data_IF_592097661484
#
_entry.id   IF_592097661484
#
_cell.length_a   1.000
_cell.length_b   1.000
_cell.length_c   1.000
_cell.angle_alpha   90.00
_cell.angle_beta   90.00
_cell.angle_gamma   90.00
#
_symmetry.space_group_name_H-M   'P 1'
#
loop_
_entity.id
_entity.type
_entity.pdbx_description
1 polymer ?
#
# COMPACT_ATOMS: atom_id res chain seq x y z
N UNK A 1 44.90 57.37 5.22
CA UNK A 1 46.08 56.41 5.25
C UNK A 1 45.66 55.59 3.68
N UNK A 2 46.51 56.12 2.47
CA UNK A 2 45.87 55.30 1.39
C UNK A 2 47.12 54.20 1.02
N UNK A 3 46.30 52.90 0.61
CA UNK A 3 47.48 52.01 0.01
C UNK A 3 47.03 51.87 -1.10
N UNK A 4 47.73 51.98 -1.93
CA UNK A 4 48.18 52.11 -2.97
C UNK A 4 48.32 50.47 -3.60
N UNK A 5 47.92 49.58 -4.85
CA UNK A 5 48.51 48.19 -5.02
C UNK A 5 48.36 48.46 -6.46
N UNK A 6 50.05 48.36 -6.83
CA UNK A 6 50.50 48.11 -8.39
C UNK A 6 50.17 46.97 -9.15
N UNK A 7 49.85 47.01 -10.06
CA UNK A 7 49.03 45.02 -10.87
C UNK A 7 50.77 45.20 -11.99
N UNK A 8 50.82 43.80 -11.40
CA UNK A 8 51.83 42.89 -11.73
C UNK A 8 51.23 42.45 -12.74
N UNK A 9 52.04 42.25 -13.97
CA UNK A 9 52.01 41.70 -15.27
C UNK A 9 52.30 40.73 -15.38
N UNK A 10 51.18 39.42 -15.58
CA UNK A 10 52.08 38.22 -15.94
C UNK A 10 51.87 37.85 -16.81
N UNK A 11 53.48 37.76 -17.91
CA UNK A 11 53.00 37.13 -19.57
C UNK A 11 52.88 35.86 -19.06
N UNK A 12 51.95 35.48 -19.74
CA UNK A 12 51.86 34.19 -20.05
C UNK A 12 52.20 33.38 -21.49
N UNK A 13 53.15 32.39 -21.42
CA UNK A 13 53.52 31.86 -22.68
C UNK A 13 52.84 30.40 -23.43
N UNK A 14 52.12 31.27 -24.44
CA UNK A 14 51.72 29.80 -25.01
C UNK A 14 52.29 29.01 -25.44
N UNK A 15 52.02 28.13 -24.89
CA UNK A 15 52.39 26.50 -25.39
C UNK A 15 50.75 26.16 -25.84
N UNK A 16 51.16 25.58 -26.98
CA UNK A 16 50.43 25.11 -28.28
C UNK A 16 50.56 23.80 -28.27
N UNK A 17 50.30 22.84 -27.59
CA UNK A 17 50.07 21.04 -27.45
C UNK A 17 48.41 20.78 -28.31
N UNK A 18 48.55 20.50 -29.78
CA UNK A 18 47.87 19.46 -30.55
C UNK A 18 47.72 18.43 -29.87
N UNK A 19 46.83 17.83 -28.82
CA UNK A 19 46.58 17.01 -28.26
C UNK A 19 44.96 15.93 -28.84
N UNK A 20 45.22 15.26 -30.29
CA UNK A 20 44.16 14.45 -30.47
C UNK A 20 43.77 13.77 -29.93
N UNK A 21 42.69 14.44 -28.91
CA UNK A 21 41.87 13.26 -28.20
C UNK A 21 40.66 12.34 -28.70
N UNK A 22 40.63 11.06 -28.97
CA UNK A 22 40.39 10.20 -29.78
C UNK A 22 38.91 10.20 -28.62
N UNK A 23 37.71 10.76 -28.86
CA UNK A 23 36.63 10.74 -28.07
C UNK A 23 35.84 9.37 -28.03
N UNK A 24 36.44 8.54 -27.27
CA UNK A 24 35.72 6.67 -27.60
C UNK A 24 34.13 7.86 -26.76
N UNK A 25 33.49 7.98 -27.70
CA UNK A 25 31.80 7.58 -27.11
C UNK A 25 31.43 6.13 -26.44
N UNK A 26 31.51 6.08 -25.19
CA UNK A 26 31.10 5.10 -24.45
C UNK A 26 29.73 5.27 -24.55
N UNK A 27 29.20 4.72 -25.33
CA UNK A 27 27.65 4.49 -25.87
C UNK A 27 26.82 4.13 -24.39
N UNK A 28 26.42 5.09 -23.32
CA UNK A 28 25.41 4.68 -22.08
C UNK A 28 24.11 4.10 -23.15
N UNK A 29 24.40 2.87 -23.19
CA UNK A 29 22.81 2.69 -23.63
C UNK A 29 22.23 2.37 -22.34
N UNK A 30 21.54 3.45 -22.79
CA UNK A 30 20.56 3.62 -21.57
C UNK A 30 19.71 2.60 -21.38
N UNK A 31 20.24 1.52 -20.49
CA UNK A 31 18.93 0.02 -20.61
C UNK A 31 17.61 0.52 -20.49
N UNK A 32 16.89 0.40 -22.09
CA UNK A 32 15.22 0.62 -21.85
C UNK A 32 14.87 0.27 -20.62
N UNK A 33 14.40 1.28 -19.58
CA UNK A 33 13.94 1.29 -18.45
C UNK A 33 13.15 -0.35 -18.52
N UNK A 34 13.60 -1.17 -17.28
CA UNK A 34 12.45 -2.43 -17.22
C UNK A 34 11.45 -1.16 -16.77
N UNK A 35 10.50 -0.94 -17.80
CA UNK A 35 8.90 -0.70 -17.62
C UNK A 35 8.28 -1.85 -16.82
N UNK A 36 8.17 -1.36 -15.76
CA UNK A 36 7.81 -2.52 -14.38
C UNK A 36 7.34 -3.83 -15.36
N UNK A 37 8.54 -4.72 -14.97
CA UNK A 37 7.87 -6.23 -15.12
C UNK A 37 6.15 -6.31 -14.14
N UNK A 38 5.12 -5.96 -14.36
CA UNK A 38 4.25 -6.53 -13.75
C UNK A 38 4.96 -8.11 -12.90
N UNK A 39 4.93 -7.67 -11.80
CA UNK A 39 5.00 -8.86 -10.52
C UNK A 39 4.57 -10.10 -11.07
N UNK A 40 5.29 -11.56 -11.95
CA UNK A 40 4.51 -12.06 -12.29
C UNK A 40 3.20 -12.69 -11.36
N UNK A 41 2.40 -12.92 -12.01
CA UNK A 41 1.24 -13.44 -11.03
C UNK A 41 1.72 -15.14 -10.06
N UNK A 42 1.47 -14.46 -9.06
CA UNK A 42 2.02 -15.73 -8.04
C UNK A 42 0.55 -15.88 -7.35
N UNK A 43 -0.10 -16.55 -7.71
CA UNK A 43 -1.53 -17.12 -7.74
C UNK A 43 -1.95 -17.84 -6.09
N UNK A 44 -1.79 -17.20 -4.95
CA UNK A 44 -2.65 -18.06 -4.05
C UNK A 44 -3.33 -18.99 -3.72
N UNK A 45 -2.93 -20.24 -3.14
CA UNK A 45 -3.60 -21.57 -3.81
C UNK A 45 -5.02 -21.54 -2.86
N UNK A 46 -5.67 -19.89 -2.59
CA UNK A 46 -7.30 -19.87 -2.43
C UNK A 46 -7.95 -18.78 -3.24
N UNK A 47 -9.26 -18.79 -3.06
CA UNK A 47 -9.38 -17.81 -4.12
C UNK A 47 -9.11 -16.08 -3.02
N UNK A 48 -9.40 -15.11 -3.95
CA UNK A 48 -10.03 -13.69 -3.29
C UNK A 48 -10.93 -13.92 -2.57
N UNK A 49 -12.11 -14.02 -2.77
CA UNK A 49 -12.79 -14.48 -2.33
C UNK A 49 -12.67 -15.09 -0.54
N UNK A 50 -12.31 -15.95 -1.04
CA UNK A 50 -12.30 -17.16 0.31
C UNK A 50 -11.20 -16.16 1.22
N UNK A 51 -10.24 -15.18 0.37
CA UNK A 51 -9.19 -14.81 1.69
C UNK A 51 -10.22 -13.15 2.01
N UNK A 52 -11.48 -12.78 0.98
CA UNK A 52 -11.75 -11.45 1.81
C UNK A 52 -12.72 -11.94 3.34
N UNK A 53 -13.93 -13.27 3.05
CA UNK A 53 -14.22 -13.57 3.78
C UNK A 53 -13.33 -13.95 4.95
N UNK A 54 -12.29 -14.56 5.22
CA UNK A 54 -11.26 -15.10 6.05
C UNK A 54 -10.74 -14.49 6.81
N UNK A 55 -9.99 -13.25 6.26
CA UNK A 55 -9.50 -12.19 6.67
C UNK A 55 -9.63 -10.75 6.48
N UNK A 56 -10.16 -10.66 5.50
CA UNK A 56 -10.00 -9.16 4.90
C UNK A 56 -11.47 -8.58 6.33
N UNK A 57 -12.67 -9.32 6.17
CA UNK A 57 -13.76 -9.42 7.13
C UNK A 57 -13.86 -9.51 7.86
N UNK A 58 -13.31 -10.37 9.07
CA UNK A 58 -13.11 -10.78 9.81
C UNK A 58 -12.40 -10.06 10.75
N UNK A 59 -11.31 -9.36 10.52
CA UNK A 59 -10.28 -8.03 10.89
C UNK A 59 -11.37 -6.47 10.73
N UNK A 60 -11.76 -6.80 9.52
CA UNK A 60 -12.48 -5.25 9.63
C UNK A 60 -13.30 -5.07 10.34
N UNK A 61 -14.42 -6.37 10.74
CA UNK A 61 -15.24 -6.15 12.12
C UNK A 61 -15.02 -6.07 13.25
N UNK A 62 -13.70 -6.71 13.29
CA UNK A 62 -12.97 -6.37 14.53
C UNK A 62 -12.69 -5.13 15.14
N UNK A 63 -11.89 -4.28 13.79
CA UNK A 63 -11.42 -3.11 13.96
C UNK A 63 -12.99 -2.24 14.53
N UNK A 64 -13.89 -2.29 13.61
CA UNK A 64 -15.41 -1.41 13.76
C UNK A 64 -15.45 -1.38 15.05
N UNK A 65 -15.55 -3.00 15.71
CA UNK A 65 -16.17 -2.97 16.75
C UNK A 65 -15.42 -2.75 18.34
N UNK A 66 -14.15 -2.34 17.62
CA UNK A 66 -13.45 -1.54 18.87
C UNK A 66 -13.43 0.14 18.47
N UNK A 67 -13.64 0.53 17.14
CA UNK A 67 -13.75 1.62 17.12
C UNK A 67 -14.89 2.52 17.44
N UNK A 68 -15.90 1.58 17.55
CA UNK A 68 -17.56 1.58 17.79
C UNK A 68 -17.62 1.35 19.37
N UNK A 69 -16.80 1.27 20.01
CA UNK A 69 -17.10 0.94 21.31
C UNK A 69 -17.39 2.57 22.19
N UNK A 70 -18.42 2.35 22.81
CA UNK A 70 -18.70 3.47 23.56
C UNK A 70 -18.05 3.93 24.60
N UNK A 71 -17.16 2.94 25.25
CA UNK A 71 -16.23 3.02 26.47
C UNK A 71 -14.61 3.33 25.69
N UNK A 72 -13.72 3.64 26.59
CA UNK A 72 -12.08 3.43 26.45
C UNK A 72 -12.18 2.40 26.47
N UNK A 73 -11.18 1.35 25.09
CA UNK A 73 -10.33 0.35 25.31
C UNK A 73 -9.14 0.00 25.80
N UNK A 74 -9.54 -0.80 26.78
CA UNK A 74 -8.64 -2.26 27.64
C UNK A 74 -7.29 -2.19 26.36
N UNK A 75 -5.99 -2.51 27.45
CA UNK A 75 -4.79 -2.96 27.11
C UNK A 75 -4.84 -3.89 25.88
N UNK A 76 -5.90 -4.73 26.23
CA UNK A 76 -5.81 -5.92 25.61
C UNK A 76 -6.72 -5.76 24.23
N UNK A 77 -7.81 -5.00 24.06
CA UNK A 77 -8.19 -4.21 22.80
C UNK A 77 -7.43 -3.54 21.96
N UNK A 78 -6.69 -2.78 22.65
CA UNK A 78 -5.47 -1.87 21.80
C UNK A 78 -4.45 -2.98 20.91
N UNK A 79 -4.15 -3.80 21.53
CA UNK A 79 -3.50 -5.23 21.22
C UNK A 79 -3.97 -5.94 20.35
N UNK A 80 -5.10 -6.08 20.41
CA UNK A 80 -5.92 -6.88 19.55
C UNK A 80 -6.45 -6.15 18.00
N UNK A 81 -6.52 -4.55 18.04
CA UNK A 81 -6.61 -3.87 17.31
C UNK A 81 -5.05 -3.83 16.39
N UNK A 82 -4.38 -3.61 16.79
CA UNK A 82 -2.80 -3.45 16.58
C UNK A 82 -2.27 -4.94 15.30
N UNK A 83 -3.00 -5.65 16.46
CA UNK A 83 -2.81 -6.87 15.43
C UNK A 83 -3.06 -7.08 13.97
N UNK A 84 -4.76 -6.69 14.20
CA UNK A 84 -6.02 -6.46 12.95
C UNK A 84 -5.19 -5.52 12.31
N UNK A 85 -4.80 -4.68 12.30
CA UNK A 85 -3.83 -3.61 11.66
C UNK A 85 -2.89 -4.03 10.90
N UNK A 86 -2.07 -5.00 11.25
CA UNK A 86 -0.85 -5.84 10.21
C UNK A 86 -1.77 -6.49 9.47
N UNK A 87 -2.87 -7.41 9.92
CA UNK A 87 -3.31 -8.53 9.35
C UNK A 87 -4.19 -7.63 8.25
N UNK A 88 -4.94 -6.60 8.19
CA UNK A 88 -5.56 -5.61 7.00
C UNK A 88 -4.55 -5.42 6.09
N UNK A 89 -3.32 -4.63 6.54
CA UNK A 89 -2.07 -4.93 5.24
C UNK A 89 -1.67 -5.87 5.14
N UNK A 90 -1.61 -6.74 5.40
CA UNK A 90 -0.85 -8.30 4.82
C UNK A 90 -2.28 -8.61 3.97
N UNK A 91 -2.99 -8.56 4.36
CA UNK A 91 -4.60 -9.24 3.08
C UNK A 91 -4.72 -8.87 1.80
N UNK A 92 -4.24 -7.12 1.91
CA UNK A 92 -4.15 -6.29 1.16
C UNK A 92 -2.84 -6.74 -0.26
N UNK A 93 -2.00 -6.95 0.69
CA UNK A 93 -0.89 -7.53 -0.20
C UNK A 93 -1.37 -8.91 -0.75
N UNK A 94 -2.10 -9.69 -0.15
CA UNK A 94 -2.14 -10.99 -0.62
C UNK A 94 -3.17 -10.72 -1.95
N UNK A 95 -4.68 -9.96 -1.69
CA UNK A 95 -5.81 -9.58 -2.75
C UNK A 95 -5.23 -9.16 -4.13
N UNK A 96 -3.65 -8.30 -3.78
CA UNK A 96 -3.13 -7.87 -4.74
C UNK A 96 -2.14 -8.68 -6.09
N UNK A 97 -1.72 -9.87 -5.09
CA UNK A 97 -0.94 -11.27 -5.76
C UNK A 97 -2.36 -12.01 -6.74
N UNK A 98 -3.53 -11.92 -6.65
CA UNK A 98 -4.70 -13.17 -7.15
C UNK A 98 -5.01 -14.28 -6.30
N UNK A 99 -5.35 -15.15 -6.95
CA UNK A 99 -5.78 -16.47 -6.35
C UNK A 99 -6.45 -17.61 -7.15
N UNK A 100 -7.08 -18.29 -6.98
CA UNK A 100 -7.83 -19.82 -7.88
C UNK A 100 -9.13 -19.23 -7.90
N UNK A 101 -9.85 -18.12 -7.93
CA UNK A 101 -10.97 -17.67 -8.43
C UNK A 101 -11.36 -17.45 -10.15
N UNK A 102 -12.43 -17.37 -9.97
CA UNK A 102 -12.47 -17.68 -11.87
C UNK A 102 -12.41 -16.02 -12.44
N UNK A 103 -13.00 -15.21 -11.52
CA UNK A 103 -12.33 -13.90 -11.88
C UNK A 103 -11.26 -13.17 -11.02
N UNK A 104 -10.49 -13.61 -10.69
CA UNK A 104 -9.19 -13.30 -9.84
C UNK A 104 -8.40 -13.06 -10.83
N UNK A 105 -7.95 -13.33 -11.76
CA UNK A 105 -6.44 -13.28 -12.36
C UNK A 105 -6.97 -12.47 -13.66
N UNK A 106 -7.93 -12.00 -13.58
CA UNK A 106 -8.98 -10.43 -14.52
C UNK A 106 -8.60 -9.33 -13.51
N UNK A 107 -9.15 -9.96 -12.62
CA UNK A 107 -8.83 -8.98 -11.43
C UNK A 107 -7.76 -7.96 -11.42
N UNK A 108 -6.65 -9.02 -10.93
CA UNK A 108 -5.62 -8.50 -10.67
C UNK A 108 -4.69 -8.45 -11.34
N UNK A 109 -4.98 -8.24 -12.72
CA UNK A 109 -4.03 -7.62 -13.68
C UNK A 109 -4.84 -5.82 -14.19
N UNK A 110 -5.63 -5.53 -13.24
CA UNK A 110 -6.68 -4.27 -13.38
C UNK A 110 -5.76 -3.35 -12.92
N UNK A 111 -5.54 -1.95 -13.42
CA UNK A 111 -4.72 -1.13 -12.70
C UNK A 111 -5.64 -0.83 -11.36
N UNK A 112 -7.18 -0.58 -11.46
CA UNK A 112 -7.77 -0.37 -10.69
C UNK A 112 -7.67 -1.22 -9.28
N UNK A 113 -7.85 -2.43 -9.27
CA UNK A 113 -8.01 -3.52 -8.30
C UNK A 113 -6.47 -3.04 -7.78
N UNK A 114 -5.59 -2.81 -8.18
CA UNK A 114 -4.19 -2.47 -7.81
C UNK A 114 -4.57 -1.03 -6.39
N UNK A 115 -4.64 -0.29 -7.12
CA UNK A 115 -5.38 0.85 -6.80
C UNK A 115 -6.04 0.44 -5.57
N UNK A 116 -7.36 0.03 -5.67
CA UNK A 116 -7.96 -0.43 -4.43
C UNK A 116 -7.28 -1.26 -3.36
N UNK A 117 -6.57 -2.50 -4.05
CA UNK A 117 -5.42 -3.17 -2.50
C UNK A 117 -4.53 -1.93 -2.16
N UNK A 118 -4.20 -0.92 -3.04
CA UNK A 118 -2.96 -0.09 -1.97
C UNK A 118 -4.02 0.78 -1.14
N UNK A 119 -5.18 0.77 -1.36
CA UNK A 119 -6.04 2.02 -0.69
C UNK A 119 -6.38 1.14 0.85
N UNK A 120 -6.50 -0.13 0.63
CA UNK A 120 -6.85 -1.05 1.59
C UNK A 120 -5.96 -1.24 2.67
N UNK A 121 -4.25 -1.27 2.26
CA UNK A 121 -3.17 -1.13 2.66
C UNK A 121 -2.71 -0.07 3.30
N UNK A 122 -3.15 1.20 2.96
CA UNK A 122 -3.07 2.67 3.63
C UNK A 122 -4.12 3.00 4.79
N UNK A 123 -5.57 2.18 4.45
CA UNK A 123 -6.38 2.00 5.56
C UNK A 123 -5.70 1.64 7.34
N UNK A 124 -5.34 0.08 6.76
CA UNK A 124 -4.10 -0.82 7.66
C UNK A 124 -3.32 -0.07 8.36
N UNK A 125 -2.68 1.30 7.36
CA UNK A 125 -1.55 2.01 7.90
C UNK A 125 -2.28 3.06 8.83
N UNK A 126 -3.36 3.67 8.14
CA UNK A 126 -3.63 4.35 9.21
C UNK A 126 -4.56 4.57 10.46
N UNK A 127 -5.08 2.88 10.67
CA UNK A 127 -5.18 2.36 11.59
C UNK A 127 -4.32 2.04 12.72
N UNK A 128 -2.79 1.06 12.29
CA UNK A 128 -2.10 1.11 12.94
C UNK A 128 -1.12 2.47 13.87
N UNK A 129 -1.51 3.72 12.74
CA UNK A 129 -1.06 5.06 13.76
C UNK A 129 -1.81 5.40 14.97
N UNK A 130 -3.05 5.10 14.54
CA UNK A 130 -4.65 5.67 15.87
C UNK A 130 -3.85 4.71 17.11
N UNK A 131 -3.46 3.43 16.80
CA UNK A 131 -3.22 2.36 17.34
C UNK A 131 -1.98 2.83 18.51
N UNK A 132 -1.17 3.26 17.73
CA UNK A 132 0.01 3.78 18.48
C UNK A 132 -0.11 4.83 19.33
N UNK A 133 -0.75 5.71 18.80
CA UNK A 133 -1.02 7.06 19.96
C UNK A 133 -2.22 6.43 20.70
N UNK A 134 -2.83 5.22 20.62
CA UNK A 134 -3.76 5.16 21.12
C UNK A 134 -5.11 6.38 21.34
N UNK A 135 -5.12 6.23 20.12
CA UNK A 135 -6.42 7.32 20.12
C UNK A 135 -7.38 6.94 19.28
N UNK A 136 -8.19 6.47 20.30
CA UNK A 136 -10.02 5.94 19.84
C UNK A 136 -10.33 6.67 19.14
N UNK A 137 -10.60 8.58 19.22
CA UNK A 137 -11.10 9.11 18.10
C UNK A 137 -10.71 8.80 16.28
N UNK A 138 -9.26 8.85 16.61
CA UNK A 138 -8.70 8.60 14.89
C UNK A 138 -8.71 7.48 15.14
N UNK A 139 -9.01 5.98 15.53
CA UNK A 139 -9.30 4.98 15.72
C UNK A 139 -10.85 4.53 14.66
N UNK A 140 -11.39 5.67 15.15
CA UNK A 140 -12.91 5.80 14.25
C UNK A 140 -13.28 6.60 13.20
N UNK A 141 -11.88 7.52 13.19
CA UNK A 141 -12.12 7.92 11.67
C UNK A 141 -11.67 7.23 10.91
N UNK A 142 -10.71 6.50 10.61
CA UNK A 142 -10.21 5.42 10.19
C UNK A 142 -10.79 4.19 10.18
N UNK A 143 -11.35 3.71 11.16
CA UNK A 143 -13.22 2.51 10.73
C UNK A 143 -13.22 2.95 9.71
N UNK A 144 -14.26 4.29 9.56
CA UNK A 144 -14.97 5.04 9.08
C UNK A 144 -14.57 4.88 7.61
N UNK A 145 -13.11 5.47 7.14
CA UNK A 145 -12.75 5.46 6.28
C UNK A 145 -12.36 4.17 5.72
N UNK A 146 -11.95 3.06 6.19
CA UNK A 146 -12.56 1.82 6.13
C UNK A 146 -13.43 1.06 4.98
N UNK A 147 -14.45 1.75 5.74
CA UNK A 147 -15.79 1.33 4.99
C UNK A 147 -16.07 1.79 3.75
N UNK A 148 -15.93 2.84 3.22
CA UNK A 148 -15.40 3.70 1.96
C UNK A 148 -14.54 3.01 1.19
N UNK A 149 -13.47 2.71 1.72
CA UNK A 149 -12.36 1.41 0.67
C UNK A 149 -13.51 0.28 0.62
N UNK A 150 -14.14 -0.41 1.35
CA UNK A 150 -14.85 -1.71 1.14
C UNK A 150 -15.65 -1.42 0.25
N UNK A 151 -16.76 -0.49 0.07
CA UNK A 151 -18.09 0.29 -0.55
C UNK A 151 -17.20 -0.07 -1.88
N UNK A 152 -16.38 1.23 -2.22
CA UNK A 152 -15.75 1.59 -3.46
C UNK A 152 -15.51 0.39 -4.21
N UNK A 153 -14.57 -0.45 -3.63
CA UNK A 153 -13.96 -1.38 -4.41
C UNK A 153 -15.06 -2.30 -4.59
N UNK A 154 -16.15 -3.00 -4.03
CA UNK A 154 -16.97 -3.76 -4.03
C UNK A 154 -18.13 -2.92 -5.07
N UNK A 155 -18.22 -1.84 -5.34
CA UNK A 155 -19.22 -1.32 -6.25
C UNK A 155 -18.22 -1.71 -7.67
N UNK A 156 -17.07 -1.10 -7.98
CA UNK A 156 -16.79 -1.69 -8.74
C UNK A 156 -16.69 -2.99 -9.24
N UNK A 157 -16.05 -3.97 -8.46
CA UNK A 157 -15.60 -5.09 -8.96
C UNK A 157 -16.51 -7.01 -8.46
N UNK A 158 -17.59 -6.01 -7.58
CA UNK A 158 -18.58 -7.33 -6.97
C UNK A 158 -20.13 -6.23 -6.78
N UNK A 159 -20.61 -5.55 -8.06
CA UNK A 159 -21.20 -4.93 -7.45
C UNK A 159 -22.95 -5.70 -7.22
N UNK A 160 -22.94 -7.06 -7.20
CA UNK A 160 -23.79 -8.01 -7.04
C UNK A 160 -23.29 -8.78 -5.88
N UNK A 161 -22.99 -8.38 -4.70
CA UNK A 161 -22.54 -8.63 -3.48
C UNK A 161 -23.53 -9.93 -2.94
N UNK A 162 -23.46 -11.11 -3.23
CA UNK A 162 -23.63 -11.75 -1.99
C UNK A 162 -23.76 -11.79 -0.72
N UNK A 163 -24.56 -10.77 -0.08
CA UNK A 163 -23.77 -10.54 1.55
C UNK A 163 -23.90 -12.09 2.34
N UNK A 164 -24.92 -13.10 1.46
CA UNK A 164 -25.57 -14.43 2.05
C UNK A 164 -24.57 -15.62 1.11
N UNK A 165 -24.17 -16.45 2.11
CA UNK A 165 -23.34 -17.72 1.45
C UNK A 165 -23.07 -18.43 2.43
N UNK A 166 -21.98 -19.87 2.32
CA UNK A 166 -21.51 -20.77 3.30
C UNK A 166 -20.34 -19.82 3.74
N UNK A 167 -19.80 -19.02 3.55
CA UNK A 167 -18.41 -18.22 3.72
C UNK A 167 -18.90 -17.05 4.52
N UNK A 168 -19.91 -16.65 4.33
CA UNK A 168 -20.45 -15.04 5.21
C UNK A 168 -21.07 -15.60 6.52
N UNK A 169 -21.02 -15.81 7.33
CA UNK A 169 -21.70 -15.98 8.49
C UNK A 169 -21.80 -14.21 9.25
N UNK A 170 -22.86 -13.92 9.02
CA UNK A 170 -23.13 -12.78 10.18
C UNK A 170 -22.24 -12.38 11.47
N UNK A 171 -21.41 -11.72 11.49
CA UNK A 171 -21.06 -11.27 12.91
C UNK A 171 -22.09 -11.30 14.44
N UNK A 172 -22.05 -11.59 14.77
CA UNK A 172 -23.06 -12.29 16.01
C UNK A 172 -24.48 -13.45 15.91
N UNK A 173 -24.06 -13.98 14.96
CA UNK A 173 -25.35 -14.86 14.80
C UNK A 173 -24.58 -16.55 15.07
N UNK A 174 -23.26 -16.44 15.81
CA UNK A 174 -22.69 -17.77 15.96
C UNK A 174 -23.56 -18.47 16.53
N UNK A 175 -23.44 -19.54 16.21
CA UNK A 175 -24.13 -20.85 16.65
C UNK A 175 -23.12 -21.72 17.80
N UNK A 176 -21.68 -20.94 18.02
CA UNK A 176 -20.47 -21.86 18.40
C UNK A 176 -20.49 -21.31 20.24
#
# INVERSE_FOLDING_TARGET
MKISFSPMRIIVATLSVASVSALSVIGWSESAAQQGAQPPFLPLSISVNALMVTMVDDVAHSIWDASNKGAPLTGREWLNVNEHSYQLQAAATLISLGGTGQADRGWVVSPAWQEWASKLRDAGVAIKRAVDAKNQMALRSTGDALVDVCEGCHKQFKPALPTEGILHVPHGTDPF
#
